data_IF_784121885729
#
_entry.id   IF_784121885729
#
_cell.length_a   1.000
_cell.length_b   1.000
_cell.length_c   1.000
_cell.angle_alpha   90.00
_cell.angle_beta   90.00
_cell.angle_gamma   90.00
#
_symmetry.space_group_name_H-M   'P 1'
#
loop_
_entity.id
_entity.type
_entity.pdbx_description
1 polymer ?
#
# COMPACT_ATOMS: atom_id res chain seq x y z
N UNK A 1 14.71 -15.64 -18.88
CA UNK A 1 14.07 -15.60 -17.44
C UNK A 1 15.19 -14.99 -16.09
N UNK A 2 14.68 -14.30 -16.25
CA UNK A 2 15.15 -12.79 -15.72
C UNK A 2 15.03 -12.96 -13.85
N UNK A 3 14.00 -14.04 -13.57
CA UNK A 3 13.89 -13.90 -12.06
C UNK A 3 14.10 -15.14 -11.52
N UNK A 4 15.33 -15.85 -11.15
CA UNK A 4 15.91 -17.04 -11.14
C UNK A 4 17.55 -16.68 -10.28
N UNK A 5 17.52 -15.52 -10.56
CA UNK A 5 19.14 -14.93 -9.26
C UNK A 5 19.04 -14.34 -8.63
N UNK A 6 17.99 -13.59 -7.77
CA UNK A 6 18.06 -12.96 -7.28
C UNK A 6 16.70 -13.60 -5.98
N UNK A 7 17.68 -14.35 -5.00
CA UNK A 7 16.05 -14.20 -3.93
C UNK A 7 15.75 -13.41 -3.26
N UNK A 8 14.71 -13.58 -3.09
CA UNK A 8 13.34 -12.35 -2.63
C UNK A 8 13.60 -12.24 -1.61
N UNK A 9 14.95 -12.50 -0.39
CA UNK A 9 15.35 -11.83 0.59
C UNK A 9 16.45 -10.89 0.03
N UNK A 10 17.04 -11.44 -0.88
CA UNK A 10 18.24 -10.61 -1.28
C UNK A 10 17.41 -9.00 -1.47
N UNK A 11 16.99 -8.67 -2.55
CA UNK A 11 15.75 -7.78 -2.97
C UNK A 11 15.41 -6.60 -1.51
N UNK A 12 14.71 -7.38 -0.78
CA UNK A 12 14.40 -7.21 0.69
C UNK A 12 15.52 -6.21 1.39
N UNK A 13 16.72 -7.40 1.26
CA UNK A 13 17.92 -6.79 2.04
C UNK A 13 18.68 -5.25 1.96
N UNK A 14 18.02 -5.42 0.52
CA UNK A 14 18.83 -3.96 -0.84
C UNK A 14 18.21 -2.78 -0.13
N UNK A 15 16.57 -3.21 -0.27
CA UNK A 15 15.58 -2.39 -0.12
C UNK A 15 15.53 -1.59 1.63
N UNK A 16 15.64 -2.71 2.64
CA UNK A 16 15.88 -2.58 3.34
C UNK A 16 17.46 -1.54 4.10
N UNK A 17 18.59 -2.20 3.54
CA UNK A 17 19.54 -1.19 3.59
C UNK A 17 19.30 0.47 2.81
N UNK A 18 19.05 0.31 1.73
CA UNK A 18 18.73 1.71 0.99
C UNK A 18 18.10 2.39 1.88
N UNK A 19 16.88 1.94 2.69
CA UNK A 19 15.97 2.75 3.46
C UNK A 19 16.87 3.24 4.61
N UNK A 20 17.48 2.54 5.08
CA UNK A 20 18.57 2.61 6.60
C UNK A 20 19.42 3.55 6.23
N UNK A 21 19.93 3.52 4.80
CA UNK A 21 21.13 4.35 4.40
C UNK A 21 20.67 5.85 4.19
N UNK A 22 19.52 5.92 3.71
CA UNK A 22 18.35 6.92 3.21
C UNK A 22 18.59 7.96 4.62
N UNK A 23 18.54 7.05 5.95
CA UNK A 23 17.35 7.57 6.88
C UNK A 23 19.05 8.20 7.80
N UNK A 24 20.16 7.58 7.61
CA UNK A 24 21.21 7.35 8.10
C UNK A 24 21.92 9.20 7.83
N UNK A 25 22.12 9.20 6.32
CA UNK A 25 22.06 10.35 5.42
C UNK A 25 21.41 11.16 6.04
N UNK A 26 20.22 11.34 6.05
CA UNK A 26 19.46 12.53 6.33
C UNK A 26 19.42 12.97 7.92
N UNK A 27 19.80 11.83 8.39
CA UNK A 27 19.80 11.99 10.18
C UNK A 27 21.11 13.12 10.50
N UNK A 28 22.03 12.28 9.72
CA UNK A 28 23.73 12.84 9.88
C UNK A 28 23.31 14.29 9.01
N UNK A 29 23.13 14.84 8.30
CA UNK A 29 22.83 16.08 7.54
C UNK A 29 21.91 16.82 8.41
N UNK A 30 21.21 16.73 9.13
CA UNK A 30 20.33 17.29 10.01
C UNK A 30 20.89 17.82 11.54
N UNK A 31 21.83 16.63 11.86
CA UNK A 31 22.66 16.52 12.69
C UNK A 31 23.89 17.51 12.68
N UNK A 32 24.85 17.69 11.84
CA UNK A 32 25.51 18.22 10.97
C UNK A 32 25.37 19.78 11.10
N UNK A 33 23.78 20.39 10.65
CA UNK A 33 23.06 21.43 10.10
C UNK A 33 22.78 22.39 11.40
N UNK A 34 22.86 21.52 12.73
CA UNK A 34 22.98 22.49 13.77
C UNK A 34 21.41 22.30 14.28
N UNK A 35 20.23 21.75 13.91
CA UNK A 35 19.18 21.95 13.93
C UNK A 35 18.56 21.34 15.14
N UNK A 36 18.61 22.26 15.95
CA UNK A 36 18.12 21.47 16.88
C UNK A 36 16.45 21.28 17.66
N UNK A 37 15.82 22.59 17.10
CA UNK A 37 14.55 23.22 16.61
C UNK A 37 14.09 23.36 15.26
N UNK A 38 13.14 22.58 14.84
CA UNK A 38 12.27 23.19 13.27
C UNK A 38 11.12 24.48 13.35
N UNK A 39 11.00 25.49 12.63
CA UNK A 39 10.77 26.40 12.29
C UNK A 39 8.91 25.96 12.47
N UNK A 40 8.98 24.97 11.89
CA UNK A 40 7.43 24.63 11.29
C UNK A 40 7.13 23.03 12.45
N UNK A 41 6.29 22.85 12.54
CA UNK A 41 5.34 21.24 13.26
C UNK A 41 5.33 20.24 12.27
N UNK A 42 5.55 19.78 10.83
CA UNK A 42 5.88 19.14 10.24
C UNK A 42 6.89 18.85 9.76
N UNK A 43 8.32 19.15 10.50
CA UNK A 43 9.74 19.06 10.29
C UNK A 43 10.34 18.70 11.80
N UNK A 44 9.67 18.76 12.71
CA UNK A 44 10.03 19.11 14.65
C UNK A 44 9.64 17.11 14.37
N UNK A 45 8.94 16.27 13.45
CA UNK A 45 9.21 14.55 13.47
C UNK A 45 10.61 14.47 13.48
N UNK A 46 11.37 15.03 11.91
CA UNK A 46 12.55 14.79 11.94
C UNK A 46 13.95 14.61 13.00
N UNK A 47 13.27 15.65 14.13
CA UNK A 47 14.97 16.24 14.69
C UNK A 47 14.02 15.68 16.32
N UNK A 48 12.92 15.21 16.22
CA UNK A 48 12.45 14.85 17.91
C UNK A 48 13.17 13.70 17.89
N UNK A 49 13.43 13.53 19.64
CA UNK A 49 14.37 12.63 20.52
C UNK A 49 13.62 11.39 20.16
N UNK A 50 14.18 10.46 20.24
CA UNK A 50 13.41 8.44 20.45
C UNK A 50 12.83 8.52 21.87
N UNK A 51 11.63 8.37 21.35
CA UNK A 51 11.39 8.49 22.87
C UNK A 51 10.56 6.96 22.94
N UNK A 52 10.60 6.21 23.92
CA UNK A 52 10.57 4.75 24.23
C UNK A 52 8.93 4.70 24.27
N UNK A 53 8.11 4.13 23.48
CA UNK A 53 7.00 3.63 23.50
C UNK A 53 6.25 2.86 24.85
N UNK A 54 4.77 3.67 25.65
CA UNK A 54 4.54 2.87 26.54
C UNK A 54 4.32 1.71 25.76
N UNK A 55 3.86 0.92 27.15
CA UNK A 55 3.49 -0.32 27.39
C UNK A 55 2.19 -0.48 26.75
N UNK A 56 1.05 -0.07 26.72
CA UNK A 56 -0.43 0.07 25.92
C UNK A 56 -0.18 0.47 24.29
N UNK A 57 0.85 1.30 24.08
CA UNK A 57 0.97 1.36 22.78
C UNK A 57 2.01 0.36 21.91
N UNK A 58 2.41 -0.38 22.75
CA UNK A 58 3.32 -1.74 22.13
C UNK A 58 2.50 -2.61 22.11
N UNK A 59 1.54 -2.58 22.70
CA UNK A 59 0.41 -3.67 22.31
C UNK A 59 -0.23 -3.20 21.01
N UNK A 60 -0.45 -2.24 20.74
CA UNK A 60 -0.87 -1.33 19.72
C UNK A 60 -0.14 -1.69 18.57
N UNK A 61 0.92 -1.20 18.49
CA UNK A 61 2.17 -1.44 17.35
C UNK A 61 2.12 -3.42 17.17
N UNK A 62 2.02 -4.08 17.93
CA UNK A 62 2.30 -5.24 17.96
C UNK A 62 0.91 -5.77 17.55
N UNK A 63 -0.34 -5.46 17.53
CA UNK A 63 -1.61 -6.09 17.12
C UNK A 63 -1.73 -5.90 15.48
N UNK A 64 -1.46 -4.23 15.50
CA UNK A 64 -1.16 -3.67 14.19
C UNK A 64 -0.40 -4.70 13.06
N UNK A 65 1.11 -5.03 13.56
CA UNK A 65 2.21 -5.76 12.90
C UNK A 65 1.52 -7.37 12.85
N UNK A 66 0.48 -7.76 13.30
CA UNK A 66 0.14 -9.10 13.27
C UNK A 66 -0.67 -9.21 12.85
N UNK A 67 -1.68 -8.01 12.48
CA UNK A 67 -3.03 -7.91 11.17
C UNK A 67 -2.87 -7.25 10.28
N UNK A 68 -1.19 -7.31 10.05
CA UNK A 68 -0.52 -6.26 8.81
C UNK A 68 0.15 -8.13 8.39
N UNK A 69 0.53 -8.97 8.87
CA UNK A 69 1.13 -9.91 8.68
C UNK A 69 -0.10 -10.57 7.84
N UNK A 70 -0.79 -10.87 8.81
CA UNK A 70 -1.42 -11.87 8.78
C UNK A 70 -2.44 -11.11 7.34
N UNK A 71 -2.80 -10.04 7.28
CA UNK A 71 -3.25 -9.65 5.80
C UNK A 71 -2.40 -10.06 4.67
N UNK A 72 -0.96 -9.61 4.85
CA UNK A 72 0.27 -9.94 3.42
C UNK A 72 -0.07 -11.43 3.60
N UNK A 73 -0.15 -11.86 4.27
CA UNK A 73 0.24 -13.80 4.23
C UNK A 73 -1.26 -14.29 3.13
N UNK A 74 -2.23 -13.80 3.55
CA UNK A 74 -3.94 -14.03 3.34
C UNK A 74 -3.75 -13.57 1.70
N UNK A 75 -3.01 -12.23 1.51
CA UNK A 75 -3.02 -11.64 0.15
C UNK A 75 -1.59 -12.37 -0.98
N UNK A 76 -1.27 -13.06 -0.48
CA UNK A 76 -0.15 -13.55 -1.43
C UNK A 76 -0.57 -14.92 -1.28
N UNK A 77 -1.37 -15.67 -0.28
CA UNK A 77 -1.86 -16.90 -0.74
C UNK A 77 -2.83 -15.99 -2.03
N UNK A 78 -3.89 -15.54 -1.89
CA UNK A 78 -4.99 -14.95 -3.03
C UNK A 78 -4.24 -15.14 -4.60
N UNK A 79 -3.13 -14.38 -4.40
CA UNK A 79 -2.24 -14.61 -5.68
C UNK A 79 -1.53 -15.49 -6.06
N UNK A 80 -1.61 -16.68 -4.99
CA UNK A 80 -1.28 -17.98 -5.53
C UNK A 80 -2.41 -18.84 -6.67
N UNK A 81 -3.53 -18.65 -5.60
CA UNK A 81 -4.39 -19.36 -6.22
C UNK A 81 -5.70 -18.94 -6.99
N UNK A 82 -5.39 -17.71 -7.51
CA UNK A 82 -6.79 -16.87 -8.72
C UNK A 82 -5.39 -15.99 -9.39
N UNK A 83 -5.60 -15.54 -10.17
CA UNK A 83 -5.45 -15.25 -11.58
C UNK A 83 -5.09 -13.63 -10.78
N UNK A 84 -4.00 -12.78 -11.45
CA UNK A 84 -3.85 -11.71 -10.80
C UNK A 84 -4.41 -10.72 -10.86
N UNK A 85 -5.03 -10.48 -11.81
CA UNK A 85 -6.13 -9.70 -12.47
C UNK A 85 -7.06 -9.58 -11.56
N UNK A 86 -8.00 -11.09 -11.53
CA UNK A 86 -9.03 -10.81 -9.99
C UNK A 86 -9.09 -10.02 -8.80
N UNK A 87 -7.60 -10.63 -8.15
CA UNK A 87 -6.79 -10.24 -6.93
C UNK A 87 -6.54 -8.86 -7.00
N UNK A 88 -5.79 -8.06 -7.85
CA UNK A 88 -5.95 -6.67 -8.05
C UNK A 88 -7.29 -5.94 -8.45
N UNK A 89 -8.05 -6.76 -8.68
CA UNK A 89 -9.64 -5.79 -8.56
C UNK A 89 -10.04 -5.63 -7.44
N UNK A 90 -9.65 -6.98 -6.47
CA UNK A 90 -10.06 -7.16 -4.96
C UNK A 90 -9.15 -5.66 -4.42
N UNK A 91 -7.75 -5.24 -4.71
CA UNK A 91 -7.35 -4.16 -3.89
C UNK A 91 -7.75 -3.23 -4.21
N UNK A 92 -8.39 -2.66 -5.55
CA UNK A 92 -9.24 -1.52 -5.35
C UNK A 92 -10.31 -1.47 -4.41
N UNK A 93 -10.80 -2.23 -3.76
CA UNK A 93 -11.98 -2.28 -3.09
C UNK A 93 -11.33 -1.19 -1.93
N UNK A 94 -10.29 -1.59 -1.72
CA UNK A 94 -9.76 -0.98 -0.48
C UNK A 94 -9.66 0.70 -0.32
N UNK A 95 -10.10 1.34 -1.42
CA UNK A 95 -10.19 2.65 -1.74
C UNK A 95 -11.75 3.00 -0.63
N UNK A 96 -12.45 2.01 -0.76
CA UNK A 96 -14.18 2.51 -0.49
C UNK A 96 -13.72 1.84 1.33
N UNK A 97 -13.05 0.75 1.38
CA UNK A 97 -12.86 0.57 2.94
C UNK A 97 -11.76 1.25 3.88
N UNK A 98 -10.69 2.13 3.08
CA UNK A 98 -10.18 2.93 4.02
C UNK A 98 -11.39 4.33 4.72
N UNK A 99 -11.53 4.96 3.98
CA UNK A 99 -12.31 6.51 4.27
C UNK A 99 -13.50 5.88 5.24
N UNK A 100 -14.44 4.65 5.19
CA UNK A 100 -15.15 3.63 5.97
C UNK A 100 -14.50 3.45 7.48
N UNK A 101 -13.37 3.18 7.59
CA UNK A 101 -12.61 2.49 8.68
C UNK A 101 -12.40 4.18 9.79
N UNK A 102 -11.84 4.87 8.58
CA UNK A 102 -11.03 6.40 9.29
C UNK A 102 -12.72 6.75 9.70
N UNK A 103 -13.53 7.02 9.44
CA UNK A 103 -14.61 7.18 9.88
C UNK A 103 -15.62 6.61 10.64
N UNK A 104 -15.51 5.51 11.18
CA UNK A 104 -15.83 4.37 12.02
C UNK A 104 -14.82 4.59 13.52
N UNK A 105 -13.86 4.29 13.13
CA UNK A 105 -12.91 5.08 14.22
C UNK A 105 -12.02 5.83 14.68
N UNK A 106 -11.92 6.84 13.92
CA UNK A 106 -11.34 8.04 14.41
C UNK A 106 -12.79 9.43 14.22
N UNK A 107 -13.76 9.30 14.01
CA UNK A 107 -14.71 10.54 13.64
C UNK A 107 -14.13 11.11 12.49
N UNK A 108 -13.17 10.59 11.71
CA UNK A 108 -12.56 12.01 10.49
C UNK A 108 -13.67 11.96 9.56
N UNK A 109 -14.27 12.93 9.64
CA UNK A 109 -15.52 13.58 8.16
C UNK A 109 -14.52 13.94 7.53
N UNK A 110 -15.14 13.20 6.36
CA UNK A 110 -13.76 13.44 5.41
C UNK A 110 -14.32 15.02 4.63
N UNK A 111 -13.18 15.78 4.31
CA UNK A 111 -13.06 17.12 3.78
C UNK A 111 -13.90 17.05 2.18
N UNK A 112 -14.75 17.58 2.16
CA UNK A 112 -15.15 17.49 0.83
C UNK A 112 -13.96 17.55 -0.44
N UNK A 113 -12.84 17.47 -0.32
CA UNK A 113 -12.08 17.43 -1.16
C UNK A 113 -11.61 16.06 -1.34
N UNK A 114 -11.55 15.26 -0.02
CA UNK A 114 -11.27 13.77 0.19
C UNK A 114 -12.41 13.14 -0.06
N UNK A 115 -14.02 13.36 -0.24
CA UNK A 115 -15.13 13.31 -0.77
C UNK A 115 -15.39 13.14 -2.42
N UNK A 116 -14.40 14.29 -3.05
CA UNK A 116 -14.56 14.40 -4.06
C UNK A 116 -13.43 13.69 -4.53
N UNK A 117 -12.48 13.22 -4.18
CA UNK A 117 -11.28 12.10 -4.62
C UNK A 117 -11.88 10.50 -4.44
N UNK A 118 -12.60 10.79 -3.84
CA UNK A 118 -13.28 9.26 -3.56
C UNK A 118 -14.35 9.05 -4.63
N UNK A 119 -15.09 9.69 -4.90
CA UNK A 119 -16.18 9.80 -5.83
C UNK A 119 -15.32 9.78 -7.54
N UNK A 120 -14.07 10.41 -7.41
CA UNK A 120 -13.22 10.28 -8.96
C UNK A 120 -12.93 8.92 -9.08
N UNK A 121 -12.35 8.37 -7.51
CA UNK A 121 -12.02 6.82 -7.50
C UNK A 121 -13.21 5.48 -7.71
N UNK A 122 -14.41 5.95 -7.00
CA UNK A 122 -15.41 5.17 -7.49
C UNK A 122 -15.93 5.10 -8.73
N UNK A 123 -15.65 6.71 -9.56
CA UNK A 123 -16.43 6.61 -10.98
C UNK A 123 -15.45 6.02 -11.95
N UNK A 124 -13.82 5.92 -11.90
CA UNK A 124 -13.05 5.43 -12.34
C UNK A 124 -13.62 4.11 -12.57
N UNK A 125 -13.60 2.88 -11.19
CA UNK A 125 -14.00 1.81 -11.02
C UNK A 125 -14.91 1.38 -11.55
N UNK A 126 -16.39 2.27 -11.39
CA UNK A 126 -17.41 1.68 -11.92
C UNK A 126 -17.17 1.82 -13.67
N UNK A 127 -16.43 3.14 -13.81
CA UNK A 127 -16.25 2.59 -15.44
C UNK A 127 -15.29 1.50 -16.17
N UNK A 128 -14.65 1.37 -15.66
CA UNK A 128 -13.39 -0.08 -15.40
C UNK A 128 -14.59 -1.06 -15.93
N UNK A 129 -15.45 -1.23 -14.54
CA UNK A 129 -16.21 -2.61 -14.47
C UNK A 129 -17.07 -2.38 -15.97
N UNK A 130 -17.60 -1.20 -16.45
CA UNK A 130 -18.49 -1.27 -17.28
C UNK A 130 -17.40 -1.69 -18.59
N UNK A 131 -16.42 -1.06 -18.76
CA UNK A 131 -15.16 -1.31 -20.02
C UNK A 131 -14.73 -2.77 -19.99
N UNK A 132 -14.83 -3.74 -18.64
CA UNK A 132 -14.22 -4.93 -18.76
C UNK A 132 -15.83 -6.11 -19.10
N UNK A 133 -17.04 -5.18 -18.93
CA UNK A 133 -18.13 -5.56 -19.60
C UNK A 133 -18.59 -5.83 -20.88
N UNK A 134 -18.12 -4.96 -21.28
CA UNK A 134 -17.96 -4.36 -22.74
C UNK A 134 -16.74 -5.08 -23.61
N UNK A 135 -15.96 -5.26 -22.94
CA UNK A 135 -14.39 -6.33 -23.66
C UNK A 135 -15.15 -8.13 -23.51
N UNK A 136 -15.98 -7.78 -22.64
CA UNK A 136 -16.29 -9.88 -22.77
C UNK A 136 -17.70 -9.75 -23.58
N UNK A 137 -17.57 -8.94 -24.30
CA UNK A 137 -18.56 -9.10 -25.88
C UNK A 137 -17.91 -9.23 -26.88
N UNK A 138 -16.37 -9.34 -27.05
CA UNK A 138 -15.67 -10.18 -27.99
C UNK A 138 -16.17 -11.30 -28.16
N UNK A 139 -16.63 -11.84 -28.68
CA UNK A 139 -16.49 -13.67 -28.58
C UNK A 139 -14.87 -13.89 -29.73
N UNK A 140 -14.92 -14.88 -28.15
CA UNK A 140 -13.28 -15.47 -28.74
C UNK A 140 -14.10 -16.72 -30.10
N UNK A 141 -14.00 -16.12 -31.15
CA UNK A 141 -13.87 -16.65 -32.30
C UNK A 141 -12.70 -16.95 -33.14
N UNK A 142 -12.70 -18.03 -32.96
CA UNK A 142 -11.43 -18.72 -34.31
C UNK A 142 -10.35 -18.76 -33.59
N UNK A 143 -10.13 -20.28 -33.08
CA UNK A 143 -9.09 -21.02 -33.06
C UNK A 143 -9.37 -22.30 -33.10
N UNK A 144 -10.53 -22.69 -34.00
CA UNK A 144 -11.04 -24.26 -34.13
C UNK A 144 -11.21 -23.96 -35.46
N UNK A 145 -10.03 -24.37 -36.43
CA UNK A 145 -10.27 -24.71 -37.71
C UNK A 145 -8.35 -25.70 -38.07
N UNK A 146 -8.65 -26.85 -37.77
CA UNK A 146 -8.26 -27.83 -37.98
C UNK A 146 -7.88 -27.54 -39.85
N UNK A 147 -6.99 -28.13 -40.24
CA UNK A 147 -6.70 -30.14 -40.52
C UNK A 147 -5.07 -30.05 -41.04
N UNK A 148 -4.84 -31.45 -40.25
CA UNK A 148 -3.93 -32.14 -41.53
C UNK A 148 -2.58 -32.65 -40.70
#
# INVERSE_FOLDING_TARGET
KIGDTESSTVMAFYQNGAYLVGAALVAALFWLAGIDHAVHPSLEFLVRPWVWPATPDLLKMGACGFVASAGMILLSQAYRLAPANGVATFEYTGIIWSPLWGFLFFAEVPRPATAAGAALIIGAGLFALNASRRRSGAPAIAATCDPA
#
